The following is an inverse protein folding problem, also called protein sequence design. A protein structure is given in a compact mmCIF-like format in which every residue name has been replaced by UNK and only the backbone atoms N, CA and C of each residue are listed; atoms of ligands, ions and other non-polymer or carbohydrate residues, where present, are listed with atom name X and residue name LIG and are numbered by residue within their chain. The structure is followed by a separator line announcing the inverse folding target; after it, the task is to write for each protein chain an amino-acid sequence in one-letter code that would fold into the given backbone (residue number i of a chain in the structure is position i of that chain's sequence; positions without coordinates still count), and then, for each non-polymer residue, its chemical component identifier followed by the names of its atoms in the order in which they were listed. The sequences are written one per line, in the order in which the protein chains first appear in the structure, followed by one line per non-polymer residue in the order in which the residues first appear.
data_IF_289354005159
#
_entry.id   IF_289354005159
#
_cell.length_a   1.000
_cell.length_b   1.000
_cell.length_c   1.000
_cell.angle_alpha   90.00
_cell.angle_beta   90.00
_cell.angle_gamma   90.00
#
_symmetry.space_group_name_H-M   'P 1'
#
loop_
_entity.id
_entity.type
_entity.pdbx_description
1 polymer ?
#
# COMPACT_ATOMS: atom_id res chain seq x y z
N UNK A 1 19.62 1.58 -4.61
CA UNK A 1 17.98 0.44 -5.38
C UNK A 1 18.83 0.47 -6.95
N UNK A 2 18.23 -0.89 -6.92
CA UNK A 2 18.13 -1.28 -8.33
C UNK A 2 17.68 -0.70 -9.27
N UNK A 3 18.42 -0.27 -10.68
CA UNK A 3 17.52 0.22 -11.85
C UNK A 3 15.77 -0.59 -11.51
N UNK A 4 15.58 -1.69 -11.72
CA UNK A 4 14.90 -2.52 -11.83
C UNK A 4 13.59 -2.17 -10.83
N UNK A 5 13.89 -1.83 -9.82
CA UNK A 5 13.08 -1.67 -8.65
C UNK A 5 12.76 -0.16 -8.61
N UNK A 6 13.33 0.54 -9.16
CA UNK A 6 12.92 2.17 -9.30
C UNK A 6 12.02 1.84 -10.18
N UNK A 7 12.20 1.57 -11.37
CA UNK A 7 11.59 1.83 -12.43
C UNK A 7 10.07 0.75 -12.08
N UNK A 8 10.29 -0.01 -11.61
CA UNK A 8 8.86 -0.93 -11.25
C UNK A 8 8.41 0.30 -10.49
N UNK A 9 8.38 0.40 -9.15
CA UNK A 9 7.47 1.81 -8.37
C UNK A 9 7.36 2.97 -8.51
N UNK A 10 8.32 3.67 -9.26
CA UNK A 10 8.06 4.45 -10.02
C UNK A 10 6.54 4.10 -10.81
N UNK A 11 6.74 3.24 -12.13
CA UNK A 11 5.68 2.88 -12.88
C UNK A 11 4.49 2.82 -12.14
N UNK A 12 4.36 1.60 -11.67
CA UNK A 12 3.69 1.32 -10.43
C UNK A 12 2.93 2.78 -10.21
N UNK A 13 3.64 3.11 -8.99
CA UNK A 13 2.67 4.60 -8.56
C UNK A 13 1.93 5.46 -9.58
N UNK A 14 2.67 5.89 -10.70
CA UNK A 14 1.90 6.37 -11.53
C UNK A 14 0.98 5.87 -12.31
N UNK A 15 1.24 4.68 -12.62
CA UNK A 15 -0.11 4.01 -13.31
C UNK A 15 -1.76 3.93 -12.12
N UNK A 16 -0.94 3.75 -11.28
CA UNK A 16 -2.16 3.84 -9.56
C UNK A 16 -2.79 5.86 -9.57
N UNK A 17 -1.56 6.38 -9.95
CA UNK A 17 -2.20 7.48 -9.69
C UNK A 17 -2.91 8.50 -10.76
N UNK A 18 -2.64 8.18 -11.56
CA UNK A 18 -3.26 8.34 -13.00
C UNK A 18 -4.74 7.75 -13.31
N UNK A 19 -4.57 6.49 -12.52
CA UNK A 19 -5.97 5.67 -12.48
C UNK A 19 -7.02 5.78 -11.64
N UNK A 20 -6.07 6.21 -10.46
CA UNK A 20 -6.90 7.20 -9.39
C UNK A 20 -7.61 9.02 -9.20
N UNK A 21 -6.49 9.56 -10.14
CA UNK A 21 -7.42 10.57 -10.39
C UNK A 21 -8.19 10.80 -11.57
N UNK A 22 -8.45 10.05 -12.73
CA UNK A 22 -9.58 9.06 -13.90
C UNK A 22 -10.86 9.25 -13.08
N UNK A 23 -10.34 8.72 -12.02
CA UNK A 23 -11.89 7.82 -11.05
C UNK A 23 -12.39 9.04 -10.33
N UNK A 24 -11.54 9.88 -10.11
CA UNK A 24 -11.93 11.34 -9.22
C UNK A 24 -12.84 12.47 -9.99
N UNK A 25 -12.02 12.15 -11.28
CA UNK A 25 -12.56 12.77 -12.59
C UNK A 25 -14.10 12.20 -12.83
N UNK A 26 -14.40 10.93 -12.92
CA UNK A 26 -15.72 10.89 -13.13
C UNK A 26 -16.32 10.91 -12.22
N UNK A 27 -15.94 10.89 -10.71
CA UNK A 27 -16.94 10.66 -9.40
C UNK A 27 -17.48 11.84 -9.62
N UNK A 28 -16.38 12.69 -9.43
CA UNK A 28 -17.28 14.49 -9.52
C UNK A 28 -17.67 14.78 -10.65
N UNK A 29 -17.95 14.24 -11.71
CA UNK A 29 -18.99 14.40 -12.62
C UNK A 29 -20.23 13.60 -12.29
N UNK A 30 -20.12 12.51 -11.97
CA UNK A 30 -21.52 11.86 -11.74
C UNK A 30 -22.13 12.45 -10.00
N UNK A 31 -21.83 13.37 -9.05
CA UNK A 31 -21.82 13.73 -7.73
C UNK A 31 -23.25 13.52 -7.31
N UNK A 32 -24.15 14.28 -8.18
CA UNK A 32 -25.36 14.42 -7.94
C UNK A 32 -25.98 13.31 -8.37
N UNK A 33 -25.98 11.69 -8.94
CA UNK A 33 -26.42 10.93 -9.61
C UNK A 33 -25.75 9.52 -8.55
N UNK A 34 -25.09 9.90 -8.50
CA UNK A 34 -24.46 9.24 -7.22
C UNK A 34 -25.01 8.66 -5.54
N UNK A 35 -25.52 8.19 -5.16
CA UNK A 35 -26.45 8.18 -3.93
C UNK A 35 -25.14 7.32 -2.94
N UNK A 36 -24.00 6.51 -3.35
CA UNK A 36 -22.75 6.33 -2.54
C UNK A 36 -21.44 6.84 -2.88
N UNK A 37 -21.88 8.47 -3.37
CA UNK A 37 -20.38 9.39 -3.45
C UNK A 37 -19.87 9.31 -2.41
N UNK A 38 -20.13 9.91 -1.25
CA UNK A 38 -19.12 9.61 -0.26
C UNK A 38 -18.08 8.58 0.23
N UNK A 39 -19.06 6.95 0.31
CA UNK A 39 -17.97 6.09 0.19
C UNK A 39 -17.31 6.02 -1.00
N UNK A 40 -17.89 6.21 -2.29
CA UNK A 40 -16.42 6.30 -3.60
C UNK A 40 -15.56 7.08 -3.28
N UNK A 41 -15.46 8.32 -2.93
CA UNK A 41 -15.43 9.41 -2.63
C UNK A 41 -13.60 9.12 -1.71
N UNK A 42 -14.07 8.46 -0.65
CA UNK A 42 -13.33 8.17 0.00
C UNK A 42 -11.83 6.97 0.24
N UNK A 43 -12.91 6.14 -0.53
CA UNK A 43 -12.17 4.61 -1.50
C UNK A 43 -11.16 5.56 -2.47
N UNK A 44 -11.54 6.31 -3.28
CA UNK A 44 -10.95 6.81 -4.12
C UNK A 44 -9.77 8.00 -3.64
N UNK A 45 -10.20 8.47 -3.03
CA UNK A 45 -9.29 9.27 -2.13
C UNK A 45 -8.18 8.70 -1.59
N UNK A 46 -8.11 7.39 -0.93
CA UNK A 46 -7.35 6.43 -0.55
C UNK A 46 -6.80 5.88 -1.05
N UNK A 47 -6.57 5.02 -2.27
CA UNK A 47 -6.14 5.07 -3.22
C UNK A 47 -5.27 5.63 -3.92
N UNK A 48 -5.52 6.77 -4.06
CA UNK A 48 -4.40 8.03 -4.52
C UNK A 48 -3.32 8.40 -3.30
N UNK A 49 -3.97 8.36 -2.33
CA UNK A 49 -2.93 8.68 -1.08
C UNK A 49 -2.11 7.20 -1.30
N UNK A 50 -2.36 5.92 -0.90
CA UNK A 50 -1.68 5.27 -1.37
C UNK A 50 -0.83 4.83 -2.90
N UNK A 51 -1.37 5.56 -3.60
CA UNK A 51 -0.68 5.32 -4.81
C UNK A 51 0.96 6.81 -4.78
N UNK A 52 -0.16 7.68 -3.98
CA UNK A 52 1.30 9.00 -4.14
C UNK A 52 2.63 8.37 -2.92
N UNK A 53 2.00 7.09 -2.20
CA UNK A 53 2.95 6.62 -0.95
C UNK A 53 4.20 5.68 -1.97
N UNK A 54 3.31 5.04 -2.89
CA UNK A 54 4.13 4.05 -3.69
C UNK A 54 5.26 5.01 -4.50
N UNK A 55 4.87 5.86 -4.96
CA UNK A 55 5.45 6.92 -5.82
C UNK A 55 6.25 7.54 -5.42
N UNK A 56 6.44 8.17 -4.08
CA UNK A 56 7.17 8.94 -2.89
C UNK A 56 8.20 7.84 -2.81
N UNK A 57 7.83 6.29 -2.43
CA UNK A 57 9.18 5.31 -2.55
C UNK A 57 9.89 5.56 -3.70
N UNK A 58 9.16 5.28 -4.86
CA UNK A 58 9.93 5.10 -6.71
C UNK A 58 10.37 6.02 -6.26
N UNK A 59 10.84 7.60 -5.99
CA UNK A 59 11.42 8.59 -6.76
C UNK A 59 12.13 8.72 -6.19
N UNK A 60 11.92 8.44 -4.19
CA UNK A 60 13.76 8.17 -3.52
C UNK A 60 15.00 7.22 -4.59
N UNK A 61 15.56 7.94 -4.58
CA UNK A 61 16.97 7.59 -5.40
C UNK A 61 18.08 6.93 -4.54
N UNK A 62 17.73 7.00 -3.11
CA UNK A 62 18.41 6.76 -2.05
C UNK A 62 18.10 4.73 -2.02
N UNK A 63 19.01 4.23 -1.19
CA UNK A 63 18.86 3.40 -0.88
C UNK A 63 17.36 2.94 -0.20
N UNK A 64 16.62 1.58 -0.03
CA UNK A 64 15.56 1.18 0.20
C UNK A 64 15.86 1.17 1.97
N UNK A 65 15.01 1.78 2.64
CA UNK A 65 14.85 1.94 4.51
C UNK A 65 13.94 0.89 4.75
N UNK A 66 14.45 0.05 5.91
CA UNK A 66 13.11 -0.91 6.59
C UNK A 66 11.75 0.00 6.65
N UNK A 67 12.04 0.87 6.97
CA UNK A 67 10.74 1.95 7.28
C UNK A 67 9.64 2.04 5.60
N UNK A 68 10.47 2.23 4.34
CA UNK A 68 10.36 2.73 3.28
C UNK A 68 9.26 1.06 2.67
N UNK A 69 10.20 -0.20 3.42
CA UNK A 69 9.98 -1.67 2.83
C UNK A 69 8.89 -1.33 3.49
N UNK A 70 8.43 -1.51 5.07
CA UNK A 70 6.99 -1.28 6.00
C UNK A 70 6.05 -0.63 5.21
N UNK A 71 6.11 0.33 4.52
CA UNK A 71 5.31 1.70 4.07
C UNK A 71 4.73 0.93 3.13
N UNK A 72 5.22 0.30 1.97
CA UNK A 72 5.04 -0.58 1.08
C UNK A 72 4.04 -2.05 0.97
N UNK A 73 4.54 -2.90 2.30
CA UNK A 73 3.69 -3.85 2.70
C UNK A 73 2.40 -3.46 3.10
N UNK A 74 2.15 -2.36 3.72
CA UNK A 74 0.79 -2.05 4.53
C UNK A 74 0.40 -1.33 3.24
N UNK A 75 0.71 -0.49 2.30
CA UNK A 75 -0.04 0.39 1.37
C UNK A 75 -0.50 -0.71 0.05
N UNK A 76 0.06 -1.75 -0.36
CA UNK A 76 -0.04 -2.87 -0.86
C UNK A 76 -1.26 -4.16 0.02
N UNK A 77 -1.21 -3.63 0.90
CA UNK A 77 -1.96 -4.56 1.92
C UNK A 77 -3.51 -3.81 1.46
N UNK A 78 -3.50 -2.69 2.06
CA UNK A 78 -4.35 -1.93 2.29
C UNK A 78 -5.33 -1.57 0.42
N UNK A 79 -4.83 -1.29 -0.23
CA UNK A 79 -5.12 -1.66 -1.48
C UNK A 79 -5.51 -3.26 -2.07
N UNK A 80 -5.02 -4.51 -1.91
CA UNK A 80 -5.42 -5.04 -1.61
C UNK A 80 -6.80 -5.69 -0.69
N UNK A 81 -7.03 -4.92 0.40
CA UNK A 81 -8.36 -5.47 1.23
C UNK A 81 -9.33 -4.43 0.69
N UNK A 82 -9.16 -3.68 0.39
CA UNK A 82 -10.64 -2.29 -0.44
C UNK A 82 -10.71 -3.12 -2.10
N UNK A 83 -9.72 -3.11 -2.54
CA UNK A 83 -10.47 -3.36 -3.65
C UNK A 83 -10.72 -5.39 -4.19
N UNK A 84 -10.13 -5.86 -2.83
CA UNK A 84 -10.83 -7.71 -3.51
C UNK A 84 -12.19 -7.27 -2.15
N UNK A 85 -12.39 -6.48 -1.40
CA UNK A 85 -14.08 -6.74 -1.23
C UNK A 85 -14.70 -5.94 -2.13
N UNK A 86 -14.22 -4.74 -2.76
CA UNK A 86 -15.15 -4.66 -4.18
C UNK A 86 -15.18 -5.45 -4.99
N UNK A 87 -14.10 -5.99 -5.56
CA UNK A 87 -14.26 -7.42 -6.79
C UNK A 87 -15.56 -8.31 -5.96
N UNK A 88 -15.74 -8.41 -4.70
CA UNK A 88 -16.69 -9.04 -4.15
C UNK A 88 -17.55 -8.55 -4.23
N UNK A 89 -18.18 -7.77 -4.18
CA UNK A 89 -19.45 -6.78 -3.99
C UNK A 89 -19.92 -6.99 -5.16
N UNK A 90 -19.00 -6.48 -6.54
CA UNK A 90 -19.33 -6.26 -7.80
C UNK A 90 -19.68 -7.93 -8.06
N UNK A 91 -18.98 -8.91 -7.86
CA UNK A 91 -19.31 -10.42 -8.28
C UNK A 91 -20.26 -10.91 -7.82
N UNK A 92 -20.95 -10.13 -6.98
CA UNK A 92 -22.02 -10.55 -5.61
C UNK A 92 -23.07 -9.88 -6.33
N UNK A 93 -23.13 -8.39 -6.94
CA UNK A 93 -24.45 -7.92 -7.57
C UNK A 93 -24.43 -8.37 -9.17
N UNK A 94 -25.36 -9.44 -9.17
CA UNK A 94 -25.53 -9.81 -10.49
C UNK A 94 -26.39 -9.03 -11.77
N UNK A 95 -26.53 -7.68 -11.37
CA UNK A 95 -26.94 -6.94 -12.00
C UNK A 95 -26.47 -5.76 -12.77
N UNK A 96 -26.12 -5.90 -13.97
CA UNK A 96 -26.11 -4.59 -15.26
C UNK A 96 -25.05 -4.76 -15.60
N UNK A 97 -24.94 -4.94 -17.22
CA UNK A 97 -23.95 -5.59 -17.88
C UNK A 97 -23.00 -4.62 -18.28
N UNK A 98 -22.96 -3.07 -18.00
CA UNK A 98 -22.01 -2.22 -19.17
C UNK A 98 -20.98 -1.62 -17.81
N UNK A 99 -21.85 -1.06 -16.90
CA UNK A 99 -20.63 -0.33 -15.97
C UNK A 99 -20.02 -1.72 -14.81
N UNK A 100 -20.76 -2.88 -14.77
CA UNK A 100 -19.66 -3.96 -14.18
C UNK A 100 -18.12 -4.13 -14.50
N UNK A 101 -18.37 -4.30 -16.02
CA UNK A 101 -17.09 -4.47 -16.36
C UNK A 101 -16.00 -3.95 -16.44
N UNK A 102 -16.04 -2.07 -16.37
CA UNK A 102 -15.30 -1.29 -15.76
C UNK A 102 -14.54 -1.69 -14.33
N UNK A 103 -15.99 -1.58 -13.60
CA UNK A 103 -15.14 -1.63 -12.42
C UNK A 103 -14.70 -3.09 -11.92
N UNK A 104 -14.74 -4.23 -12.44
CA UNK A 104 -14.65 -5.30 -12.49
C UNK A 104 -12.58 -5.43 -13.00
N UNK A 105 -12.61 -4.67 -13.95
CA UNK A 105 -10.95 -4.90 -14.62
C UNK A 105 -10.47 -3.85 -13.48
N UNK A 106 -11.00 -2.82 -13.07
CA UNK A 106 -10.13 -1.51 -12.09
C UNK A 106 -9.83 -2.35 -10.95
N UNK A 107 -10.62 -3.10 -10.40
CA UNK A 107 -10.51 -3.80 -9.05
C UNK A 107 -9.15 -5.18 -9.74
N UNK A 108 -9.54 -6.12 -10.46
CA UNK A 108 -8.59 -6.67 -10.70
C UNK A 108 -6.88 -5.68 -11.12
N UNK A 109 -7.29 -4.51 -11.81
CA UNK A 109 -5.83 -4.23 -11.60
C UNK A 109 -5.30 -3.76 -10.20
N UNK A 110 -5.91 -3.46 -9.13
CA UNK A 110 -5.38 -2.95 -8.10
C UNK A 110 -5.38 -3.92 -7.57
N UNK A 111 -5.99 -5.04 -7.71
CA UNK A 111 -5.24 -6.41 -6.64
C UNK A 111 -3.77 -6.79 -7.22
N UNK A 112 -3.76 -6.94 -8.18
CA UNK A 112 -2.54 -7.52 -9.11
C UNK A 112 -1.85 -6.48 -8.81
N UNK A 113 -1.34 -5.77 -8.63
CA UNK A 113 -0.35 -4.42 -8.54
C UNK A 113 -0.83 -3.98 -7.13
N UNK A 114 -1.13 -4.16 -6.67
CA UNK A 114 -1.54 -4.33 -5.21
C UNK A 114 -0.63 -5.21 -4.73
N UNK A 115 -0.80 -6.75 -4.44
CA UNK A 115 -0.13 -7.48 -4.29
C UNK A 115 1.40 -7.39 -4.94
N UNK A 116 1.59 -7.17 -6.19
CA UNK A 116 2.63 -7.14 -6.52
C UNK A 116 3.77 -5.92 -5.90
N UNK A 117 3.17 -4.81 -5.46
CA UNK A 117 3.98 -3.84 -4.59
C UNK A 117 4.04 -4.67 -2.99
N UNK A 118 2.87 -5.21 -2.41
CA UNK A 118 3.26 -6.08 -1.10
C UNK A 118 4.54 -6.86 -1.13
N UNK A 119 4.30 -7.82 -2.22
CA UNK A 119 5.40 -8.79 -2.42
C UNK A 119 7.07 -8.06 -2.97
N UNK A 120 7.15 -6.86 -3.58
CA UNK A 120 8.12 -6.66 -3.34
C UNK A 120 8.91 -5.67 -1.95
N UNK A 121 7.93 -5.24 -1.28
CA UNK A 121 7.93 -4.90 0.30
C UNK A 121 8.56 -5.94 0.77
N UNK A 122 7.83 -7.01 0.89
CA UNK A 122 8.05 -8.01 1.77
C UNK A 122 9.33 -9.05 1.42
N UNK A 123 9.61 -8.82 -0.33
CA UNK A 123 10.97 -9.44 -0.56
C UNK A 123 12.48 -8.52 -0.21
N UNK A 124 12.07 -6.93 -0.28
CA UNK A 124 12.80 -5.93 0.43
C UNK A 124 12.91 -5.84 1.56
N UNK A 125 11.85 -6.38 3.02
CA UNK A 125 12.40 -6.09 3.95
C UNK A 125 12.94 -7.49 4.42
N UNK A 126 12.68 -8.75 4.34
CA UNK A 126 13.59 -9.33 4.09
C UNK A 126 15.09 -9.81 3.51
N UNK A 127 15.58 -9.28 2.94
CA UNK A 127 16.44 -9.22 2.16
C UNK A 127 17.30 -8.14 3.28
N UNK A 128 16.48 -6.76 3.76
CA UNK A 128 17.30 -5.81 4.38
C UNK A 128 17.51 -6.28 5.95
N UNK A 129 16.66 -7.28 6.62
CA UNK A 129 17.08 -8.11 7.66
C UNK A 129 17.78 -9.17 7.37
N UNK A 130 18.07 -9.89 6.55
CA UNK A 130 19.30 -10.51 6.14
C UNK A 130 20.49 -10.19 6.56
N UNK A 131 20.84 -9.12 5.56
CA UNK A 131 22.02 -7.86 5.23
C UNK A 131 22.18 -7.74 6.92
N UNK A 132 20.96 -7.04 7.54
CA UNK A 132 21.46 -6.74 9.24
C UNK A 132 21.79 -7.90 10.09
N UNK A 133 21.16 -8.99 9.58
CA UNK A 133 22.21 -9.93 10.53
C UNK A 133 23.48 -10.79 10.48
N UNK A 134 23.91 -10.41 8.80
CA UNK A 134 24.96 -10.95 8.52
C UNK A 134 26.00 -9.66 9.39
N UNK A 135 25.85 -8.42 8.98
CA UNK A 135 26.42 -6.76 9.62
C UNK A 135 26.65 -7.37 10.87
N UNK A 136 25.78 -7.84 11.84
CA UNK A 136 25.80 -7.97 13.06
C UNK A 136 26.61 -9.05 13.17
N UNK A 137 26.34 -10.45 12.57
CA UNK A 137 27.26 -11.43 13.00
C UNK A 137 28.42 -11.76 12.16
N UNK A 138 28.98 -10.21 11.59
CA UNK A 138 30.65 -10.23 10.75
C UNK A 138 31.27 -9.41 12.04
N UNK A 139 30.48 -8.51 12.88
CA UNK A 139 31.18 -8.16 13.76
C UNK A 139 30.71 -6.32 13.51
N UNK A 140 30.39 -5.93 12.43
CA UNK A 140 30.16 -4.59 11.64
C UNK A 140 29.35 -3.82 12.45
N UNK A 141 28.95 -3.62 13.51
CA UNK A 141 28.13 -3.20 13.96
C UNK A 141 27.36 -4.12 15.31
N UNK A 142 27.81 -2.96 16.72
CA UNK A 142 27.65 -3.51 17.84
C UNK A 142 25.84 -4.07 17.87
N UNK A 143 25.51 -5.23 18.44
CA UNK A 143 24.11 -5.15 18.73
C UNK A 143 23.31 -4.45 19.63
N UNK A 144 22.26 -4.08 18.74
CA UNK A 144 21.52 -2.90 19.30
C UNK A 144 20.49 -3.89 19.73
N UNK A 145 20.57 -3.57 21.71
CA UNK A 145 19.85 -4.57 22.57
C UNK A 145 18.94 -4.29 22.14
N UNK A 146 18.15 -5.28 22.86
CA UNK A 146 16.31 -5.74 22.36
C UNK A 146 15.89 -4.48 22.96
N UNK A 147 15.01 -3.28 22.38
CA UNK A 147 13.93 -2.43 22.63
C UNK A 147 13.36 -3.52 23.82
N UNK A 148 13.07 -2.93 24.92
CA UNK A 148 12.13 -3.88 26.11
C UNK A 148 10.71 -3.84 25.46
N UNK A 149 10.17 -4.78 25.31
CA UNK A 149 8.72 -4.67 24.70
C UNK A 149 7.73 -4.27 25.86
N UNK A 150 8.37 -4.59 27.07
CA UNK A 150 7.74 -4.49 28.65
C UNK A 150 7.42 -3.00 29.39
N UNK A 151 8.29 -1.81 28.34
CA UNK A 151 8.02 -0.25 29.26
C UNK A 151 6.38 0.20 29.40
N UNK A 152 5.17 -0.40 28.80
CA UNK A 152 4.75 0.24 28.41
C UNK A 152 3.17 -0.01 29.19
N UNK A 153 3.01 -1.00 30.59
CA UNK A 153 2.71 -0.81 31.41
C UNK A 153 3.12 -0.95 32.85
N UNK A 154 4.16 -0.05 33.51
CA UNK A 154 4.29 0.15 34.77
C UNK A 154 4.63 1.73 35.08
N UNK A 155 3.24 2.23 34.86
CA UNK A 155 2.50 3.35 35.17
C UNK A 155 1.16 3.85 35.25
N UNK A 156 0.99 3.11 36.89
CA UNK A 156 -0.23 3.87 37.32
C UNK A 156 -0.74 2.69 38.37
N UNK A 157 -1.10 2.96 39.64
CA UNK A 157 -1.56 1.98 40.55
C UNK A 157 -0.74 1.48 41.96
N UNK A 158 0.53 2.48 42.53
CA UNK A 158 0.32 2.08 43.78
C UNK A 158 1.14 3.34 45.12
N UNK A 159 0.31 4.11 44.97
CA UNK A 159 0.40 4.99 46.42
C UNK A 159 -1.51 4.70 46.83
N UNK A 160 -1.26 4.19 48.29
CA UNK A 160 -1.82 4.90 48.95
C UNK A 160 -1.95 4.68 50.49
#
# INVERSE_FOLDING_TARGET
MSKRAHRFLTISGLIYLAAGVGRLYILFGSRSEDPFFAPHLLMTLLSVWVASSILRVGLRKKEMTPRAALSLIRSGFILLVIWSYRFYLVVKTVRSPLELKGHTYLAFLYMVMGTSVMLFGLRTSRALRKRAAEAVSSGAVPPVPPVPLTGALSKDSADK
#
